data_IF_772761258999
#
_entry.id   IF_772761258999
#
_cell.length_a   1.000
_cell.length_b   1.000
_cell.length_c   1.000
_cell.angle_alpha   90.00
_cell.angle_beta   90.00
_cell.angle_gamma   90.00
#
_symmetry.space_group_name_H-M   'P 1'
#
loop_
_entity.id
_entity.type
_entity.pdbx_description
1 polymer ?
#
# COMPACT_ATOMS: atom_id res chain seq x y z
N UNK A 1 4.54 14.88 0.47
CA UNK A 1 3.38 14.24 -0.56
C UNK A 1 2.32 14.87 -1.33
N UNK A 2 1.56 14.91 -2.27
CA UNK A 2 0.36 15.56 -2.93
C UNK A 2 -0.85 15.49 -2.65
N UNK A 3 -0.96 14.71 -1.44
CA UNK A 3 -2.33 14.22 -1.05
C UNK A 3 -2.55 14.57 0.61
N UNK A 4 -3.92 14.76 0.90
CA UNK A 4 -4.39 14.40 2.21
C UNK A 4 -5.78 13.96 2.47
N UNK A 5 -5.69 12.79 3.25
CA UNK A 5 -6.60 12.40 3.72
C UNK A 5 -7.31 12.43 5.19
N UNK A 6 -8.33 12.91 5.21
CA UNK A 6 -9.06 13.73 6.47
C UNK A 6 -9.96 12.31 6.99
N UNK A 7 -9.33 11.72 8.34
CA UNK A 7 -11.14 10.98 9.07
C UNK A 7 -11.97 11.95 9.95
N UNK A 8 -13.13 11.30 9.55
CA UNK A 8 -13.82 11.95 9.94
C UNK A 8 -14.46 11.40 11.44
N UNK A 9 -14.41 10.93 12.86
CA UNK A 9 -14.91 10.23 13.92
C UNK A 9 -16.31 10.83 13.96
N UNK A 10 -17.08 10.87 13.39
CA UNK A 10 -18.74 11.56 13.66
C UNK A 10 -19.18 10.79 14.48
N UNK A 11 -19.42 11.71 15.45
CA UNK A 11 -20.48 11.46 16.32
C UNK A 11 -19.45 10.41 17.62
N UNK A 12 -18.32 10.92 17.69
CA UNK A 12 -17.54 10.04 19.15
C UNK A 12 -17.28 8.81 18.86
N UNK A 13 -17.45 7.97 18.01
CA UNK A 13 -17.21 6.36 17.13
C UNK A 13 -17.91 5.47 18.34
N UNK A 14 -19.18 6.35 18.93
CA UNK A 14 -20.38 4.97 20.07
C UNK A 14 -21.87 5.00 19.25
N UNK A 15 -21.89 5.44 17.97
CA UNK A 15 -22.97 5.08 17.17
C UNK A 15 -22.94 4.17 15.77
N UNK A 16 -23.64 4.06 15.62
CA UNK A 16 -23.94 3.08 14.25
C UNK A 16 -23.55 3.93 13.17
N UNK A 17 -22.94 4.19 12.58
CA UNK A 17 -22.95 5.52 11.46
C UNK A 17 -22.70 4.89 9.84
N UNK A 18 -22.40 3.45 9.70
CA UNK A 18 -22.81 3.31 8.67
C UNK A 18 -23.37 1.97 8.13
N UNK A 19 -24.65 2.57 8.31
CA UNK A 19 -26.09 1.80 8.16
C UNK A 19 -26.50 2.41 6.48
N UNK A 20 -26.93 1.71 5.96
CA UNK A 20 -27.12 1.75 4.37
C UNK A 20 -28.22 3.31 4.25
N UNK A 21 -28.72 3.66 5.35
CA UNK A 21 -28.81 5.07 5.04
C UNK A 21 -28.41 6.36 5.44
N UNK A 22 -27.39 5.82 6.01
CA UNK A 22 -26.37 6.93 6.66
C UNK A 22 -25.79 7.56 5.47
N UNK A 23 -25.54 8.40 5.02
CA UNK A 23 -24.50 9.37 3.83
C UNK A 23 -23.51 8.77 4.03
N UNK A 24 -23.09 8.99 2.75
CA UNK A 24 -21.26 8.33 2.16
C UNK A 24 -20.51 9.52 2.85
N UNK A 25 -20.95 10.53 2.51
CA UNK A 25 -19.77 11.71 3.61
C UNK A 25 -19.93 12.07 4.61
N UNK A 26 -20.85 11.05 5.52
CA UNK A 26 -21.16 11.10 7.40
C UNK A 26 -20.27 10.61 7.95
N UNK A 27 -18.95 11.30 8.41
CA UNK A 27 -18.09 10.22 9.30
C UNK A 27 -17.58 9.17 8.36
N UNK A 28 -16.85 9.51 7.23
CA UNK A 28 -16.23 9.40 6.16
C UNK A 28 -14.27 10.10 5.62
N UNK A 29 -14.22 9.44 5.10
CA UNK A 29 -12.28 10.34 5.12
C UNK A 29 -12.43 11.13 3.82
N UNK A 30 -12.10 12.44 4.28
CA UNK A 30 -12.24 13.92 3.10
C UNK A 30 -11.07 13.52 2.37
N UNK A 31 -10.50 13.06 0.96
CA UNK A 31 -9.98 13.24 0.39
C UNK A 31 -9.88 14.71 -0.22
N UNK A 32 -7.98 15.06 -0.47
CA UNK A 32 -7.74 16.09 -1.31
C UNK A 32 -6.58 15.97 -1.52
N UNK A 33 -6.47 16.71 -3.04
CA UNK A 33 -5.09 16.96 -3.51
C UNK A 33 -4.36 18.48 -3.15
N UNK A 34 -3.39 18.69 -3.21
CA UNK A 34 -2.35 19.74 -2.81
C UNK A 34 -1.58 20.15 -4.58
N UNK A 35 -2.84 21.24 -4.38
CA UNK A 35 -2.40 22.26 -5.78
C UNK A 35 -1.58 23.41 -5.19
N UNK A 36 -0.68 23.64 -5.73
CA UNK A 36 0.20 25.23 -5.50
C UNK A 36 0.00 25.49 -4.07
N UNK A 37 0.30 24.75 -3.11
CA UNK A 37 0.05 24.48 -1.61
C UNK A 37 -1.64 24.78 -0.88
N UNK A 38 -2.90 24.40 -1.77
CA UNK A 38 -3.79 24.77 -1.63
C UNK A 38 -4.31 23.06 -1.72
N UNK A 39 -5.47 22.85 -0.19
CA UNK A 39 -6.33 21.72 -0.68
C UNK A 39 -6.89 22.09 -1.55
N UNK A 40 -7.31 21.08 -2.89
CA UNK A 40 -8.41 20.76 -3.47
C UNK A 40 -9.35 19.66 -2.97
N UNK A 41 -10.43 19.39 -3.02
CA UNK A 41 -11.27 18.45 -2.65
C UNK A 41 -11.31 17.53 -3.97
N UNK A 42 -11.70 16.19 -3.66
CA UNK A 42 -11.68 15.66 -5.20
C UNK A 42 -12.54 14.67 -3.95
N UNK A 43 -13.27 13.57 -3.28
CA UNK A 43 -13.40 12.73 -3.05
C UNK A 43 -14.28 12.46 -1.60
N UNK A 44 -14.92 11.78 -1.12
CA UNK A 44 -14.88 10.90 0.35
C UNK A 44 -14.96 9.51 0.09
N UNK A 45 -14.46 8.92 1.30
CA UNK A 45 -14.45 7.30 1.00
C UNK A 45 -15.31 7.28 2.15
N UNK A 46 -15.97 6.32 2.24
CA UNK A 46 -16.66 5.55 3.40
C UNK A 46 -16.74 3.43 2.94
N UNK A 47 -16.29 2.94 3.71
CA UNK A 47 -16.34 1.48 3.31
C UNK A 47 -17.99 1.28 3.40
N UNK A 48 -17.89 0.65 1.68
CA UNK A 48 -19.23 0.04 1.16
C UNK A 48 -20.13 -0.96 1.65
N UNK A 49 -19.62 -2.04 2.78
CA UNK A 49 -20.55 -2.87 3.01
C UNK A 49 -20.91 -1.99 4.76
N UNK A 50 -22.65 -1.97 4.33
CA UNK A 50 -23.16 -1.36 5.22
C UNK A 50 -23.61 -2.41 6.77
N UNK A 51 -23.47 -1.82 7.66
CA UNK A 51 -23.35 -2.51 9.04
C UNK A 51 -24.81 -2.15 9.71
N UNK A 52 -24.87 -3.16 10.85
CA UNK A 52 -26.14 -3.42 11.15
C UNK A 52 -26.28 -1.97 12.43
N UNK A 53 -27.57 -2.01 13.07
CA UNK A 53 -27.98 -0.87 14.13
C UNK A 53 -27.20 -1.14 15.64
N UNK A 54 -27.08 -2.24 15.58
CA UNK A 54 -25.85 -2.38 16.80
C UNK A 54 -24.36 -2.40 16.98
N UNK A 55 -24.17 -2.25 15.23
CA UNK A 55 -22.69 -1.62 15.34
C UNK A 55 -22.15 -0.33 15.34
N UNK A 56 -21.24 0.33 16.53
CA UNK A 56 -20.64 1.14 16.07
C UNK A 56 -19.65 1.46 15.20
N UNK A 57 -20.29 1.99 14.22
CA UNK A 57 -18.76 1.93 13.09
C UNK A 57 -19.05 3.59 12.35
N UNK A 58 -17.66 3.91 12.14
CA UNK A 58 -17.12 5.04 11.78
C UNK A 58 -15.94 5.98 11.31
N UNK A 59 -15.31 6.07 10.23
CA UNK A 59 -13.50 6.18 9.92
C UNK A 59 -13.09 6.62 11.10
N UNK A 60 -11.93 5.68 11.34
CA UNK A 60 -11.00 5.85 12.25
C UNK A 60 -9.62 5.50 12.04
N UNK A 61 -8.58 5.51 13.20
CA UNK A 61 -7.26 5.42 12.68
C UNK A 61 -6.20 4.65 11.84
N UNK A 62 -5.47 4.91 10.96
CA UNK A 62 -4.92 4.22 10.16
C UNK A 62 -4.09 4.80 9.71
N UNK A 63 -2.90 3.91 8.62
CA UNK A 63 -1.79 3.67 8.63
C UNK A 63 -1.71 3.40 6.97
N UNK A 64 -0.64 4.53 6.17
CA UNK A 64 -0.25 3.54 4.82
C UNK A 64 0.23 2.61 4.94
N UNK A 65 -0.01 1.81 3.58
CA UNK A 65 0.91 0.49 3.20
C UNK A 65 1.29 0.88 2.11
N UNK A 66 3.00 1.06 2.27
CA UNK A 66 3.40 1.64 1.51
C UNK A 66 4.21 0.77 -0.24
N UNK A 67 3.39 0.43 -0.88
CA UNK A 67 3.41 0.22 -2.07
C UNK A 67 4.52 1.62 -2.84
N UNK A 68 5.59 1.35 -3.44
CA UNK A 68 5.92 1.67 -4.21
C UNK A 68 4.83 2.67 -5.20
N UNK A 69 4.70 3.74 -5.59
CA UNK A 69 3.80 4.25 -6.58
C UNK A 69 2.45 4.38 -6.14
N UNK A 70 2.13 3.63 -5.46
CA UNK A 70 0.45 3.93 -4.99
C UNK A 70 0.34 4.23 -3.70
N UNK A 71 -0.88 4.60 -3.42
CA UNK A 71 -1.38 5.55 -2.34
C UNK A 71 -2.26 4.68 -1.86
N UNK A 72 -1.82 3.88 -1.01
CA UNK A 72 -2.76 2.73 -0.22
C UNK A 72 -3.02 3.23 1.43
N UNK A 73 -4.03 2.88 2.55
CA UNK A 73 -4.25 3.38 3.47
C UNK A 73 -5.45 2.27 4.02
N UNK A 74 -4.66 1.63 5.14
CA UNK A 74 -5.19 0.97 5.97
C UNK A 74 -6.03 1.40 7.08
N UNK A 75 -7.07 1.03 7.07
CA UNK A 75 -7.73 1.74 8.55
C UNK A 75 -8.82 1.03 9.11
N UNK A 76 -9.21 1.25 10.36
CA UNK A 76 -10.32 1.11 11.25
C UNK A 76 -10.95 1.84 11.08
N UNK A 77 -12.50 0.70 11.33
CA UNK A 77 -13.87 0.76 11.06
C UNK A 77 -14.72 0.64 12.63
N UNK A 78 -13.79 1.08 13.44
CA UNK A 78 -15.10 0.22 14.79
C UNK A 78 -15.25 -1.69 14.62
N UNK A 79 -16.52 -1.56 15.00
CA UNK A 79 -17.19 -3.08 14.00
C UNK A 79 -17.43 -3.03 12.96
N UNK A 80 -17.20 -1.91 12.01
CA UNK A 80 -16.90 -2.64 10.68
C UNK A 80 -15.99 -2.98 10.17
N UNK A 81 -15.01 -2.86 11.16
CA UNK A 81 -13.71 -3.76 10.38
C UNK A 81 -12.62 -2.76 10.33
N UNK A 82 -12.39 -3.27 9.20
CA UNK A 82 -10.97 -3.20 8.49
C UNK A 82 -11.12 -2.72 6.90
N UNK A 83 -10.77 -1.69 6.44
CA UNK A 83 -10.93 -1.63 4.74
C UNK A 83 -9.10 -1.10 4.70
N UNK A 84 -8.73 -1.74 3.63
CA UNK A 84 -7.78 -1.59 2.98
C UNK A 84 -7.99 -0.48 1.51
N UNK A 85 -7.64 0.53 1.40
CA UNK A 85 -8.19 1.57 0.61
C UNK A 85 -7.12 2.17 -0.22
N UNK A 86 -6.78 1.55 -1.86
CA UNK A 86 -6.32 2.63 -2.53
C UNK A 86 -7.20 3.85 -2.70
N UNK A 87 -6.27 4.94 -3.06
CA UNK A 87 -6.55 6.07 -3.25
C UNK A 87 -5.58 7.00 -3.95
N UNK A 88 -4.72 5.77 -4.94
CA UNK A 88 -4.00 6.76 -5.74
C UNK A 88 -4.38 7.60 -6.72
N UNK A 89 -5.69 7.11 -7.26
CA UNK A 89 -6.62 8.18 -8.04
C UNK A 89 -7.76 9.03 -6.99
N UNK A 90 -7.12 10.38 -6.45
CA UNK A 90 -8.04 10.42 -5.00
C UNK A 90 -9.09 10.95 -6.15
N UNK A 91 -9.85 11.04 -6.76
CA UNK A 91 -11.55 11.36 -7.16
C UNK A 91 -12.22 10.13 -7.25
N UNK A 92 -11.39 8.52 -6.83
CA UNK A 92 -12.07 7.46 -7.25
C UNK A 92 -11.15 6.29 -6.39
N UNK A 93 -11.68 6.58 -5.02
CA UNK A 93 -10.83 5.61 -3.97
C UNK A 93 -11.64 4.19 -3.72
N UNK A 94 -10.60 3.18 -3.88
CA UNK A 94 -11.49 2.05 -3.63
C UNK A 94 -11.17 1.39 -2.91
N UNK A 95 -12.21 0.06 -2.22
CA UNK A 95 -11.77 -0.93 -1.62
C UNK A 95 -11.38 -1.89 -1.51
N UNK A 96 -9.86 -2.27 -1.50
CA UNK A 96 -9.13 -3.43 -2.30
C UNK A 96 -8.90 -4.81 -1.46
N UNK A 97 -8.92 -4.19 -0.13
CA UNK A 97 -9.05 -5.51 0.93
C UNK A 97 -10.46 -5.12 1.75
N UNK A 98 -10.62 -6.08 2.46
CA UNK A 98 -11.37 -5.78 3.87
C UNK A 98 -11.39 -6.96 5.02
N UNK A 99 -11.77 -6.81 6.34
CA UNK A 99 -11.84 -7.87 7.28
C UNK A 99 -12.78 -7.22 7.95
N UNK A 100 -13.84 -8.34 8.52
CA UNK A 100 -15.14 -7.33 8.93
C UNK A 100 -15.32 -8.77 9.92
N UNK A 101 -15.64 -8.27 11.47
CA UNK A 101 -15.92 -9.82 12.49
C UNK A 101 -17.51 -9.64 12.73
N UNK A 102 -18.46 -8.49 12.02
CA UNK A 102 -19.55 -8.36 12.75
C UNK A 102 -20.08 -8.07 14.38
N UNK A 103 -20.82 -7.86 14.70
CA UNK A 103 -21.00 -7.41 16.06
C UNK A 103 -20.19 -7.74 17.10
N UNK A 104 -20.28 -7.12 18.32
CA UNK A 104 -19.84 -7.54 19.70
C UNK A 104 -21.14 -8.39 20.05
N UNK A 105 -22.25 -7.75 20.07
CA UNK A 105 -23.58 -8.45 20.64
C UNK A 105 -24.74 -8.19 19.31
N UNK A 106 -25.28 -8.94 19.14
CA UNK A 106 -26.53 -8.74 18.01
C UNK A 106 -27.46 -7.94 18.22
N UNK A 107 -27.72 -7.98 19.22
CA UNK A 107 -29.18 -7.59 20.11
C UNK A 107 -28.92 -6.15 20.60
N UNK A 108 -27.49 -5.72 21.18
CA UNK A 108 -27.36 -4.46 21.87
C UNK A 108 -26.25 -3.56 21.33
N UNK A 109 -26.46 -2.30 21.54
CA UNK A 109 -25.53 -1.86 20.80
C UNK A 109 -23.96 -1.53 21.91
N UNK A 110 -23.02 -2.11 22.07
CA UNK A 110 -22.18 -2.21 22.52
C UNK A 110 -20.67 -1.42 21.78
N UNK A 111 -20.00 -0.65 22.66
CA UNK A 111 -18.88 -0.11 21.92
C UNK A 111 -17.53 -1.11 21.49
N UNK A 112 -17.21 -1.53 20.71
CA UNK A 112 -16.28 -2.37 20.08
C UNK A 112 -15.58 -2.07 18.87
N UNK A 113 -14.93 -3.07 17.79
CA UNK A 113 -14.16 -3.40 16.75
C UNK A 113 -12.99 -2.70 16.90
N UNK A 114 -12.29 -2.12 15.82
CA UNK A 114 -10.86 -1.69 16.03
C UNK A 114 -11.05 0.01 16.45
N UNK A 115 -9.93 0.41 17.08
CA UNK A 115 -9.55 1.37 17.52
C UNK A 115 -8.31 1.98 16.67
N UNK A 116 -7.53 0.98 15.91
CA UNK A 116 -6.55 1.03 15.37
C UNK A 116 -5.92 0.45 14.44
N UNK A 117 -5.58 1.11 13.06
CA UNK A 117 -5.01 -0.38 12.54
C UNK A 117 -3.74 0.31 11.82
N UNK A 118 -2.38 -0.46 11.78
CA UNK A 118 -1.44 -0.01 10.85
C UNK A 118 -0.46 -1.29 10.45
N UNK A 119 -0.53 -0.58 9.53
CA UNK A 119 1.40 -1.65 8.91
C UNK A 119 2.38 -1.19 9.17
N UNK A 120 2.95 -2.73 9.37
CA UNK A 120 4.43 -2.84 9.66
C UNK A 120 5.09 -3.79 9.33
N UNK A 121 5.92 -3.86 8.69
CA UNK A 121 6.62 -5.78 8.16
C UNK A 121 5.91 -6.50 7.40
N UNK A 122 5.18 -5.87 6.53
CA UNK A 122 3.97 -7.33 5.68
C UNK A 122 3.22 -7.53 6.56
N UNK A 123 2.31 -6.80 7.60
CA UNK A 123 1.59 -6.99 8.49
C UNK A 123 0.95 -6.24 8.55
N UNK A 124 -0.43 -6.29 9.06
CA UNK A 124 -1.41 -4.99 9.79
C UNK A 124 -2.01 -5.68 10.63
N UNK A 125 -1.47 -4.68 11.88
CA UNK A 125 -1.83 -4.85 13.27
C UNK A 125 -3.24 -4.24 13.74
N UNK A 126 -4.36 -4.76 13.94
CA UNK A 126 -5.50 -3.94 14.22
C UNK A 126 -5.46 -4.64 15.60
N UNK A 127 -6.01 -3.10 16.79
CA UNK A 127 -6.08 -3.11 17.99
C UNK A 127 -7.67 -2.99 18.20
N UNK A 128 -8.04 -4.26 18.67
CA UNK A 128 -9.89 -4.13 19.01
C UNK A 128 -9.83 -4.14 20.61
N UNK A 129 -11.38 -2.75 20.71
CA UNK A 129 -11.11 -2.28 22.11
C UNK A 129 -11.31 -3.80 23.41
N UNK A 130 -12.49 -4.41 22.50
CA UNK A 130 -12.43 -5.93 23.45
C UNK A 130 -12.33 -7.19 22.91
N UNK A 131 -11.75 -7.42 22.12
CA UNK A 131 -11.48 -8.81 21.56
C UNK A 131 -9.73 -8.72 21.23
N UNK A 132 -9.06 -7.05 21.36
CA UNK A 132 -7.58 -7.58 22.32
C UNK A 132 -7.05 -6.86 20.35
N UNK A 133 -6.02 -8.31 19.59
CA UNK A 133 -5.41 -7.75 18.69
C UNK A 133 -5.26 -8.72 17.84
N UNK A 134 -5.38 -8.22 16.41
CA UNK A 134 -5.05 -9.26 14.89
C UNK A 134 -3.89 -8.85 14.91
N UNK A 135 -3.40 -9.82 13.94
CA UNK A 135 -2.20 -9.50 13.13
C UNK A 135 -2.42 -10.40 11.82
N UNK A 136 -2.70 -9.50 10.75
CA UNK A 136 -3.40 -9.96 9.69
C UNK A 136 -2.26 -9.61 8.63
N UNK A 137 -1.81 -10.51 7.54
CA UNK A 137 -1.60 -10.16 6.29
C UNK A 137 -2.44 -10.27 4.69
N UNK A 138 -2.18 -9.54 3.90
CA UNK A 138 -2.46 -9.08 2.65
C UNK A 138 -2.50 -9.96 1.94
N UNK A 139 -3.18 -11.11 1.11
CA UNK A 139 -3.37 -11.92 0.18
C UNK A 139 -3.24 -11.04 -1.63
N UNK A 140 -2.71 -11.88 -2.61
CA UNK A 140 -2.75 -11.01 -3.72
C UNK A 140 -4.02 -11.12 -4.25
N UNK A 141 -4.39 -10.26 -4.47
CA UNK A 141 -5.91 -10.20 -5.56
C UNK A 141 -5.39 -9.81 -7.05
N UNK A 142 -6.61 -9.27 -7.61
CA UNK A 142 -6.92 -8.72 -8.68
C UNK A 142 -6.62 -6.93 -8.61
N UNK A 143 -6.43 -6.76 -6.97
CA UNK A 143 -6.16 -5.43 -6.95
C UNK A 143 -4.78 -4.97 -6.34
N UNK A 144 -3.95 -6.09 -5.80
CA UNK A 144 -2.87 -5.89 -5.49
C UNK A 144 -2.27 -7.19 -5.86
N UNK A 145 -0.88 -7.43 -6.11
CA UNK A 145 -0.32 -8.73 -6.72
C UNK A 145 0.71 -8.61 -5.48
N UNK A 146 1.34 -9.89 -5.68
CA UNK A 146 2.37 -10.29 -5.01
C UNK A 146 4.02 -9.68 -4.32
N UNK A 147 4.03 -9.39 -5.56
CA UNK A 147 5.28 -7.86 -5.06
C UNK A 147 5.06 -7.55 -5.23
N UNK A 148 3.65 -6.26 -5.06
CA UNK A 148 3.20 -4.99 -4.39
C UNK A 148 3.24 -5.32 -2.79
N UNK A 149 2.80 -6.23 -2.47
CA UNK A 149 2.90 -6.59 -1.32
C UNK A 149 4.16 -7.03 -0.91
N UNK A 150 4.79 -7.82 -1.41
CA UNK A 150 6.52 -7.85 -0.89
C UNK A 150 7.31 -6.55 -0.89
N UNK A 151 7.06 -5.57 -2.02
CA UNK A 151 7.36 -4.38 -2.07
C UNK A 151 7.24 -3.80 -0.80
N UNK A 152 5.89 -3.42 -0.62
CA UNK A 152 5.48 -2.94 0.70
C UNK A 152 6.68 -3.05 2.27
N UNK A 153 6.76 -4.79 2.04
CA UNK A 153 7.79 -4.70 2.91
C UNK A 153 8.98 -4.47 3.44
N UNK A 154 9.62 -4.11 2.16
CA UNK A 154 10.91 -3.56 2.01
C UNK A 154 10.91 -1.93 2.54
N UNK A 155 9.89 -1.45 2.19
CA UNK A 155 10.02 0.31 2.59
C UNK A 155 10.77 0.44 3.67
N UNK A 156 11.85 1.09 3.92
CA UNK A 156 12.64 1.65 4.96
C UNK A 156 12.40 3.17 5.47
N UNK A 157 11.99 3.13 7.04
CA UNK A 157 11.27 3.63 7.91
C UNK A 157 12.46 5.03 8.44
N UNK A 158 13.96 4.24 8.47
CA UNK A 158 15.26 5.26 8.83
C UNK A 158 15.09 5.16 10.49
N UNK A 159 14.93 4.06 10.65
CA UNK A 159 14.83 4.00 12.08
C UNK A 159 13.70 3.20 12.71
N UNK A 160 13.43 4.21 13.56
CA UNK A 160 11.56 4.13 14.80
C UNK A 160 10.28 4.12 13.32
N UNK A 161 9.41 3.68 13.56
CA UNK A 161 8.15 3.96 12.98
C UNK A 161 7.31 4.23 14.01
N UNK A 162 6.35 5.48 13.93
CA UNK A 162 5.57 5.77 14.84
C UNK A 162 4.55 5.91 13.72
N UNK A 163 3.57 4.97 13.25
CA UNK A 163 2.54 5.67 12.19
C UNK A 163 1.62 6.41 12.43
N UNK A 164 1.68 7.43 12.97
CA UNK A 164 0.66 8.45 13.64
C UNK A 164 1.64 10.02 12.98
N UNK A 165 2.79 9.43 12.25
CA UNK A 165 3.62 10.82 12.08
C UNK A 165 3.51 10.53 10.21
N UNK A 166 3.53 9.42 9.67
CA UNK A 166 3.01 9.46 8.25
C UNK A 166 4.29 9.80 7.58
N UNK A 167 5.37 9.62 8.27
CA UNK A 167 6.80 10.33 7.52
C UNK A 167 7.07 9.55 6.25
N UNK A 168 7.46 10.30 4.97
CA UNK A 168 8.09 9.36 3.91
C UNK A 168 8.95 8.19 3.96
N UNK A 169 8.61 7.53 2.91
CA UNK A 169 9.65 6.16 2.96
C UNK A 169 10.28 5.91 1.57
N UNK A 170 11.19 4.97 1.85
CA UNK A 170 12.10 4.49 0.30
C UNK A 170 11.92 3.71 0.78
N UNK A 171 12.35 3.04 -0.84
CA UNK A 171 12.72 1.56 -0.99
C UNK A 171 14.31 1.40 -1.75
N UNK A 172 14.59 0.11 -0.85
CA UNK A 172 16.13 -0.24 -1.81
C UNK A 172 15.95 -0.53 -3.34
N UNK A 173 17.03 -0.37 -3.98
CA UNK A 173 16.90 -0.87 -5.40
C UNK A 173 17.12 -2.28 -5.21
N UNK A 174 16.20 -2.87 -5.70
CA UNK A 174 15.97 -4.89 -5.07
C UNK A 174 15.05 -5.14 -6.51
N UNK A 175 14.97 -6.18 -6.85
CA UNK A 175 14.35 -6.63 -8.28
C UNK A 175 12.86 -6.72 -7.67
N UNK A 176 12.39 -6.85 -6.70
CA UNK A 176 11.16 -6.80 -5.96
C UNK A 176 10.22 -5.61 -6.57
N UNK A 177 10.64 -4.43 -6.15
CA UNK A 177 10.39 -3.12 -6.00
C UNK A 177 10.39 -3.02 -7.63
N UNK A 178 11.08 -3.21 -8.70
CA UNK A 178 10.83 -3.27 -10.11
C UNK A 178 9.48 -4.06 -10.92
N UNK A 179 9.84 -4.95 -9.84
CA UNK A 179 8.32 -6.22 -10.48
C UNK A 179 7.17 -5.79 -10.11
N UNK A 180 7.27 -5.21 -8.75
CA UNK A 180 6.05 -4.31 -8.27
C UNK A 180 5.19 -3.01 -9.35
N UNK A 181 6.57 -2.24 -9.86
CA UNK A 181 5.86 -1.41 -10.34
C UNK A 181 5.94 -1.93 -11.92
N UNK A 182 6.53 -3.18 -12.52
CA UNK A 182 6.08 -3.69 -13.97
C UNK A 182 4.75 -4.25 -13.71
N UNK A 183 4.27 -5.22 -12.74
CA UNK A 183 2.75 -5.46 -12.48
C UNK A 183 1.55 -4.26 -12.74
N UNK A 184 1.97 -3.08 -11.90
CA UNK A 184 1.29 -2.08 -12.43
C UNK A 184 1.45 -1.64 -13.42
N UNK A 185 2.08 -1.06 -14.34
CA UNK A 185 2.36 -1.16 -15.85
C UNK A 185 1.11 -2.11 -16.64
N UNK A 186 1.42 -3.12 -16.15
CA UNK A 186 0.96 -4.47 -17.22
C UNK A 186 -0.62 -4.08 -16.93
N UNK A 187 -1.26 -3.82 -15.33
CA UNK A 187 -2.70 -3.78 -14.81
C UNK A 187 -3.00 -2.07 -15.38
N UNK A 188 -1.91 -1.00 -15.49
CA UNK A 188 -2.67 -0.24 -16.55
C UNK A 188 -2.65 0.76 -18.12
N UNK A 189 -2.05 -0.64 -18.44
CA UNK A 189 -2.29 -0.79 -19.92
C UNK A 189 -1.12 0.16 -20.50
N UNK A 190 -0.52 0.89 -19.82
CA UNK A 190 0.39 2.33 -20.04
C UNK A 190 1.67 2.00 -20.77
N UNK A 191 1.92 0.99 -21.31
CA UNK A 191 3.39 0.56 -21.59
C UNK A 191 3.36 -0.74 -22.47
N UNK A 192 4.50 -1.22 -23.62
CA UNK A 192 4.49 -2.00 -24.57
C UNK A 192 4.44 -3.27 -23.71
N UNK A 193 3.56 -3.69 -23.90
CA UNK A 193 2.79 -5.47 -23.35
C UNK A 193 4.37 -5.96 -23.49
N UNK A 194 4.66 -6.13 -24.71
CA UNK A 194 6.31 -7.21 -24.83
C UNK A 194 7.39 -6.75 -24.19
N UNK A 195 7.59 -5.33 -23.77
CA UNK A 195 8.49 -4.92 -22.97
C UNK A 195 8.38 -5.25 -21.70
N UNK A 196 7.35 -5.10 -21.51
CA UNK A 196 7.17 -5.33 -19.56
C UNK A 196 7.20 -6.92 -19.38
N UNK A 197 6.29 -7.45 -20.29
CA UNK A 197 6.86 -8.98 -20.03
C UNK A 197 8.30 -8.92 -19.87
N UNK A 198 9.00 -9.02 -20.77
CA UNK A 198 10.50 -9.44 -21.13
C UNK A 198 11.21 -8.73 -19.87
N UNK A 199 11.03 -7.37 -19.55
CA UNK A 199 11.50 -6.28 -18.20
C UNK A 199 11.25 -7.59 -16.73
N UNK A 200 9.91 -8.06 -16.44
CA UNK A 200 9.60 -8.94 -15.65
C UNK A 200 10.10 -10.32 -15.82
N UNK A 201 10.46 -10.81 -16.61
CA UNK A 201 11.11 -12.04 -16.93
C UNK A 201 13.05 -11.83 -16.37
N UNK A 202 12.90 -10.67 -17.11
CA UNK A 202 14.50 -10.45 -16.71
C UNK A 202 14.69 -10.22 -15.39
N UNK A 203 13.62 -9.82 -14.89
CA UNK A 203 13.97 -8.79 -13.46
C UNK A 203 14.08 -10.73 -12.29
N UNK A 204 13.04 -11.20 -12.63
CA UNK A 204 12.75 -12.54 -11.82
C UNK A 204 13.76 -13.42 -12.08
N UNK A 205 14.82 -13.75 -13.24
CA UNK A 205 15.68 -14.07 -13.38
C UNK A 205 16.86 -13.78 -12.90
N UNK A 206 17.44 -12.30 -12.42
CA UNK A 206 17.95 -11.89 -11.46
C UNK A 206 18.03 -12.02 -10.28
N UNK A 207 16.71 -12.08 -10.08
CA UNK A 207 16.66 -12.22 -8.21
C UNK A 207 17.29 -12.74 -7.61
N UNK A 208 17.89 -14.33 -8.17
CA UNK A 208 18.58 -15.47 -7.22
C UNK A 208 19.68 -14.67 -6.99
N UNK A 209 20.92 -14.19 -7.96
CA UNK A 209 22.02 -13.88 -8.24
C UNK A 209 22.18 -12.19 -7.38
N UNK A 210 21.19 -11.57 -7.48
CA UNK A 210 20.89 -10.53 -6.68
C UNK A 210 21.26 -10.09 -5.53
N UNK A 211 20.28 -11.47 -4.85
CA UNK A 211 20.14 -11.51 -3.01
C UNK A 211 21.42 -12.30 -2.84
N UNK A 212 21.98 -13.32 -3.59
CA UNK A 212 23.33 -13.68 -3.13
C UNK A 212 24.35 -12.46 -3.39
N UNK A 213 24.62 -11.67 -3.96
CA UNK A 213 25.64 -10.20 -3.62
C UNK A 213 25.87 -10.57 -4.86
N UNK A 214 25.97 -11.61 -6.18
CA UNK A 214 26.46 -12.30 -6.91
C UNK A 214 26.38 -11.06 -8.40
N UNK A 215 27.99 -10.99 -8.89
CA UNK A 215 27.41 -10.12 -10.03
C UNK A 215 27.28 -10.68 -11.69
N UNK A 216 26.29 -10.17 -12.32
CA UNK A 216 25.37 -10.90 -13.60
C UNK A 216 25.47 -9.73 -14.70
N UNK A 217 26.98 -9.59 -15.22
CA UNK A 217 26.79 -8.65 -16.27
C UNK A 217 26.21 -8.90 -17.34
N UNK A 218 25.55 -10.26 -17.47
CA UNK A 218 24.66 -10.48 -18.71
C UNK A 218 23.28 -9.96 -18.68
N UNK A 219 22.76 -10.19 -16.90
CA UNK A 219 21.63 -9.83 -16.51
C UNK A 219 21.40 -8.53 -16.66
N UNK A 220 22.72 -7.48 -16.12
CA UNK A 220 22.41 -6.17 -16.12
C UNK A 220 22.48 -5.80 -17.45
N UNK A 221 23.22 -5.92 -18.31
CA UNK A 221 23.25 -5.77 -19.47
C UNK A 221 21.66 -5.42 -20.41
N UNK A 222 21.20 -7.05 -20.12
CA UNK A 222 19.98 -7.11 -20.46
C UNK A 222 18.57 -6.30 -20.21
N UNK A 223 18.82 -6.17 -18.74
CA UNK A 223 17.96 -5.06 -17.83
C UNK A 223 17.99 -3.79 -17.76
N UNK A 224 19.17 -3.46 -18.55
CA UNK A 224 19.57 -1.75 -18.96
C UNK A 224 18.98 -1.12 -20.11
N UNK A 225 18.79 -2.29 -21.37
CA UNK A 225 18.37 -2.24 -22.46
C UNK A 225 16.83 -2.17 -22.51
N UNK A 226 16.05 -3.14 -21.65
CA UNK A 226 14.76 -2.89 -21.47
C UNK A 226 14.06 -1.88 -20.72
N UNK A 227 15.19 -1.16 -19.46
CA UNK A 227 14.47 -0.08 -19.08
C UNK A 227 15.27 1.06 -19.63
N UNK A 228 15.89 1.72 -20.45
CA UNK A 228 15.82 2.37 -21.74
C UNK A 228 14.36 2.38 -22.26
N UNK A 229 14.30 1.00 -22.95
CA UNK A 229 12.77 1.01 -23.65
C UNK A 229 11.38 1.87 -22.60
N UNK A 230 11.28 1.18 -21.94
CA UNK A 230 10.21 1.82 -20.65
C UNK A 230 10.32 2.98 -20.23
N UNK A 231 11.46 3.27 -20.34
CA UNK A 231 12.16 4.73 -20.08
C UNK A 231 11.55 6.37 -20.97
N UNK A 232 10.85 5.67 -22.17
CA UNK A 232 10.06 6.08 -23.33
C UNK A 232 8.96 6.65 -23.17
N UNK A 233 8.20 5.97 -22.16
CA UNK A 233 7.19 6.80 -21.48
C UNK A 233 7.16 7.13 -20.28
N UNK A 234 6.43 7.93 -19.45
CA UNK A 234 6.20 8.73 -18.32
C UNK A 234 5.65 7.74 -17.18
N UNK A 235 5.28 7.01 -17.82
CA UNK A 235 5.02 5.51 -16.52
C UNK A 235 5.79 4.41 -16.35
N UNK A 236 6.39 4.09 -17.26
CA UNK A 236 7.92 3.51 -17.31
C UNK A 236 8.86 3.84 -16.71
N UNK A 237 9.11 5.01 -16.06
CA UNK A 237 9.98 6.09 -16.12
C UNK A 237 10.49 5.16 -14.52
N UNK A 238 9.44 5.30 -13.55
CA UNK A 238 9.84 4.20 -11.92
C UNK A 238 10.65 3.15 -12.00
N UNK A 239 9.71 2.19 -12.91
CA UNK A 239 10.09 0.75 -12.99
C UNK A 239 11.67 0.88 -13.71
N UNK A 240 11.84 1.77 -14.71
CA UNK A 240 13.08 2.04 -15.78
C UNK A 240 14.24 2.33 -14.63
N UNK A 241 13.68 3.13 -13.74
CA UNK A 241 14.96 3.91 -12.40
C UNK A 241 15.66 2.64 -11.34
N UNK A 242 14.40 2.04 -11.26
CA UNK A 242 15.07 0.63 -10.11
C UNK A 242 15.73 -0.24 -10.84
N UNK A 243 15.38 -0.78 -12.30
CA UNK A 243 15.80 -1.55 -12.94
C UNK A 243 16.87 -1.09 -13.25
N UNK A 244 17.70 0.08 -13.40
CA UNK A 244 18.71 0.28 -13.79
C UNK A 244 19.59 0.35 -12.57
N UNK A 245 19.32 0.88 -11.15
CA UNK A 245 20.18 0.58 -9.89
C UNK A 245 20.27 -1.26 -9.46
N UNK A 246 19.36 -1.69 -10.07
CA UNK A 246 19.93 -3.27 -9.88
C UNK A 246 20.89 -3.68 -10.71
N UNK A 247 20.98 -3.46 -12.24
CA UNK A 247 21.71 -3.34 -12.71
C UNK A 247 22.81 -3.00 -12.65
N UNK A 248 23.17 -1.83 -12.37
CA UNK A 248 24.62 -1.46 -11.41
C UNK A 248 24.78 -1.97 -10.16
N UNK A 249 24.33 -2.99 -9.59
CA UNK A 249 24.12 -3.33 -8.31
C UNK A 249 24.79 -4.70 -8.89
N UNK A 250 24.57 -5.64 -9.96
CA UNK A 250 25.04 -6.96 -11.02
C UNK A 250 25.88 -6.61 -11.55
N UNK A 251 26.62 -5.59 -12.07
CA UNK A 251 27.96 -5.61 -12.35
C UNK A 251 29.31 -5.41 -11.53
N UNK A 252 29.25 -5.36 -10.57
CA UNK A 252 30.36 -5.09 -9.46
C UNK A 252 29.55 -6.29 -8.32
N UNK A 253 30.68 -7.33 -8.25
CA UNK A 253 30.19 -7.85 -7.15
C UNK A 253 30.30 -7.70 -5.55
N UNK A 254 28.84 -7.16 -4.94
CA UNK A 254 28.47 -6.56 -3.96
C UNK A 254 29.96 -7.57 -2.92
N UNK A 255 30.60 -6.31 -2.31
CA UNK A 255 31.67 -7.11 -1.99
C UNK A 255 31.00 -7.31 0.14
N UNK A 256 30.39 -8.18 0.38
CA UNK A 256 30.30 -8.27 1.74
C UNK A 256 31.04 -8.48 2.41
N UNK A 257 31.60 -7.34 3.44
CA UNK A 257 32.00 -6.84 4.42
C UNK A 257 32.41 -8.23 5.37
N UNK A 258 32.77 -9.36 5.10
CA UNK A 258 32.61 -10.21 6.31
C UNK A 258 34.32 -10.01 6.94
N UNK A 259 34.25 -9.23 7.76
CA UNK A 259 35.42 -9.58 8.67
C UNK A 259 36.33 -7.83 8.94
N UNK A 260 36.18 -7.55 9.93
CA UNK A 260 36.68 -6.50 10.56
C UNK A 260 36.19 -6.31 11.87
N UNK A 261 36.83 -6.76 13.04
CA UNK A 261 36.62 -6.81 14.60
C UNK A 261 35.51 -6.66 15.22
#
# INVERSE_FOLDING_TARGET
GTKILFTDEWGGGGRARCRAFDPLDWGADAIYDIVDGKLEYRSHFKMPAPQREFENCVAHNGSIVPVPGRDIFVQAWYQGGISVIDFTESSSPVEIAYFDRGPIDAEELVTGGFWSTYWYGNHIYGTEIIRGLDVLTLEASEHITANEIAAAGLADYDGVLNPQQQLPVTWPDHPVVALALLDQLTRNGSADTATVEAASDAMEAARESFDAGESNRRSARTIEGLAAELASSDDGKPAAEVMRAVAAKLREPQITSNGAD
#
